data_IF_947380777716
#
_entry.id   IF_947380777716
#
_cell.length_a   1.000
_cell.length_b   1.000
_cell.length_c   1.000
_cell.angle_alpha   90.00
_cell.angle_beta   90.00
_cell.angle_gamma   90.00
#
_symmetry.space_group_name_H-M   'P 1'
#
loop_
_entity.id
_entity.type
_entity.pdbx_description
1 polymer ?
#
# COMPACT_ATOMS: atom_id res chain seq x y z
N UNK A 1 15.06 -22.92 -14.53
CA UNK A 1 13.75 -22.84 -15.74
C UNK A 1 12.72 -23.76 -15.16
N UNK A 2 11.68 -23.60 -14.20
CA UNK A 2 10.76 -24.79 -13.80
C UNK A 2 9.49 -24.78 -14.25
N UNK A 3 9.38 -23.27 -14.91
CA UNK A 3 8.28 -22.70 -15.80
C UNK A 3 7.87 -23.26 -17.37
N UNK A 4 8.59 -23.90 -18.03
CA UNK A 4 8.03 -24.94 -18.97
C UNK A 4 8.06 -26.44 -18.78
N UNK A 5 8.51 -26.86 -17.52
CA UNK A 5 7.83 -28.47 -16.96
C UNK A 5 6.19 -28.29 -16.13
N UNK A 6 6.03 -27.10 -16.68
CA UNK A 6 4.35 -27.10 -16.01
C UNK A 6 3.39 -27.74 -16.85
N UNK A 7 2.97 -28.47 -16.13
CA UNK A 7 1.50 -28.86 -17.21
C UNK A 7 0.46 -27.58 -17.79
N UNK A 8 0.38 -27.59 -19.22
CA UNK A 8 -1.30 -26.71 -19.75
C UNK A 8 -1.82 -26.30 -18.73
N UNK A 9 -1.95 -24.99 -18.36
CA UNK A 9 -2.99 -24.34 -17.31
C UNK A 9 -2.63 -24.01 -16.06
N UNK A 10 -1.40 -24.29 -15.56
CA UNK A 10 -0.53 -24.52 -14.38
C UNK A 10 -0.74 -22.50 -14.10
N UNK A 11 -0.95 -22.04 -13.05
CA UNK A 11 -0.53 -20.53 -12.71
C UNK A 11 0.75 -20.18 -12.96
N UNK A 12 1.32 -19.37 -13.62
CA UNK A 12 2.68 -18.86 -13.23
C UNK A 12 3.63 -18.90 -11.83
N UNK A 13 4.66 -19.77 -11.83
CA UNK A 13 4.90 -19.97 -10.39
C UNK A 13 5.90 -18.73 -9.93
N UNK A 14 5.24 -18.42 -8.44
CA UNK A 14 6.11 -17.52 -8.17
C UNK A 14 7.38 -18.04 -7.25
N UNK A 15 8.46 -17.60 -7.61
CA UNK A 15 9.47 -17.25 -6.50
C UNK A 15 9.85 -16.23 -5.61
N UNK A 16 9.65 -17.11 -4.62
CA UNK A 16 9.76 -15.73 -3.49
C UNK A 16 10.65 -16.67 -2.51
N UNK A 17 12.16 -15.69 -3.01
CA UNK A 17 13.53 -15.62 -2.71
C UNK A 17 13.85 -15.27 -1.27
N UNK A 18 12.40 -14.29 -1.03
CA UNK A 18 12.24 -13.01 0.63
C UNK A 18 12.69 -14.00 1.75
N UNK A 19 13.12 -15.35 1.09
CA UNK A 19 13.13 -16.20 3.24
C UNK A 19 14.59 -16.02 3.64
N UNK A 20 15.10 -15.13 3.37
CA UNK A 20 16.92 -14.84 4.04
C UNK A 20 16.74 -13.31 4.21
N UNK A 21 16.07 -12.29 3.92
CA UNK A 21 15.77 -11.40 4.16
C UNK A 21 15.18 -11.01 5.66
N UNK A 22 16.44 -11.45 6.88
CA UNK A 22 15.98 -10.62 8.06
C UNK A 22 15.62 -9.27 8.36
N UNK A 23 14.41 -8.97 9.02
CA UNK A 23 14.33 -7.41 9.23
C UNK A 23 14.95 -7.45 10.65
N UNK A 24 15.87 -6.41 10.16
CA UNK A 24 16.92 -5.85 11.27
C UNK A 24 16.58 -4.98 11.74
N UNK A 25 15.55 -3.61 11.48
CA UNK A 25 15.42 -2.68 12.06
C UNK A 25 13.66 -2.46 11.33
N UNK A 26 12.30 -1.87 12.73
CA UNK A 26 10.92 -1.40 11.96
C UNK A 26 10.65 -0.69 12.86
N UNK A 27 10.45 0.93 12.02
CA UNK A 27 9.85 1.59 12.42
C UNK A 27 8.17 2.10 11.85
N UNK A 28 7.44 2.79 13.09
CA UNK A 28 6.70 3.62 12.54
C UNK A 28 6.06 4.51 11.92
N UNK A 29 6.29 5.04 11.07
CA UNK A 29 5.25 6.52 10.13
C UNK A 29 3.45 6.36 10.55
N UNK A 30 3.74 7.80 11.17
CA UNK A 30 2.26 8.18 11.67
C UNK A 30 2.02 9.98 12.16
N UNK A 31 0.67 10.31 11.57
CA UNK A 31 0.55 11.52 11.71
C UNK A 31 -0.72 11.88 11.98
N UNK A 32 -1.31 12.78 13.10
CA UNK A 32 -2.41 12.74 14.07
C UNK A 32 -3.90 13.66 12.88
N UNK A 33 -2.87 14.36 11.63
CA UNK A 33 -3.27 15.93 11.14
C UNK A 33 -3.47 14.91 9.52
N UNK A 34 -2.71 14.18 9.28
CA UNK A 34 -2.25 14.01 8.17
C UNK A 34 -3.59 12.81 7.26
N UNK A 35 -3.89 13.02 6.15
CA UNK A 35 -4.53 12.13 5.09
C UNK A 35 -3.48 10.70 5.21
N UNK A 36 -4.14 9.69 4.40
CA UNK A 36 -3.16 8.27 4.55
C UNK A 36 -3.00 8.61 3.59
N UNK A 37 -3.28 9.38 2.34
CA UNK A 37 -2.05 9.27 1.18
C UNK A 37 -0.41 10.01 1.19
N UNK A 38 -1.08 11.27 2.17
CA UNK A 38 0.40 12.16 2.78
C UNK A 38 1.27 11.35 3.61
N UNK A 39 0.66 10.03 4.68
CA UNK A 39 1.47 9.56 4.82
C UNK A 39 1.92 8.42 4.05
N UNK A 40 1.85 7.98 2.85
CA UNK A 40 2.09 6.96 1.73
C UNK A 40 2.73 7.37 1.08
N UNK A 41 2.85 8.65 0.74
CA UNK A 41 4.02 9.64 0.16
C UNK A 41 4.89 9.92 1.00
N UNK A 42 4.59 10.50 2.10
CA UNK A 42 6.02 10.80 3.53
C UNK A 42 6.71 9.21 3.42
N UNK A 43 5.93 7.83 3.16
CA UNK A 43 6.92 6.63 3.38
C UNK A 43 7.36 6.66 2.41
N UNK A 44 7.52 6.28 1.41
CA UNK A 44 8.23 6.60 -0.05
C UNK A 44 9.43 7.48 -0.02
N UNK A 45 9.12 8.58 0.25
CA UNK A 45 10.47 9.80 0.46
C UNK A 45 10.87 8.94 1.38
N UNK A 46 10.72 8.31 2.53
CA UNK A 46 11.55 7.81 3.35
C UNK A 46 12.09 6.53 3.44
N UNK A 47 11.87 6.13 2.33
CA UNK A 47 12.25 4.68 1.92
C UNK A 47 13.62 4.83 0.98
N UNK A 48 13.02 6.13 -0.10
CA UNK A 48 14.34 6.35 -0.57
C UNK A 48 15.44 6.62 -0.09
N UNK A 49 15.25 7.93 0.88
CA UNK A 49 16.32 8.04 1.56
C UNK A 49 17.04 7.21 2.63
N UNK A 50 16.09 5.64 3.08
CA UNK A 50 16.90 4.76 3.89
C UNK A 50 17.76 3.73 3.01
N UNK A 51 17.24 3.64 1.54
CA UNK A 51 17.67 3.02 0.63
C UNK A 51 19.26 3.33 0.57
N UNK A 52 19.67 4.63 0.36
CA UNK A 52 20.90 4.95 0.53
C UNK A 52 22.07 4.76 1.44
N UNK A 53 21.28 4.17 2.29
CA UNK A 53 22.42 3.90 3.55
C UNK A 53 23.26 2.31 2.88
N UNK A 54 24.58 2.79 3.52
CA UNK A 54 25.13 1.25 3.49
C UNK A 54 24.56 0.22 4.17
N UNK A 55 24.75 -1.32 3.99
CA UNK A 55 24.12 -1.92 4.41
C UNK A 55 22.96 -2.22 4.21
N UNK A 56 21.79 -1.30 3.84
CA UNK A 56 20.83 -1.82 3.77
C UNK A 56 20.32 -2.08 2.58
N UNK A 57 19.78 -3.89 2.51
CA UNK A 57 19.44 -4.65 1.32
C UNK A 57 18.17 -3.62 0.69
N UNK A 58 17.23 -3.68 1.57
CA UNK A 58 15.65 -4.23 1.39
C UNK A 58 14.80 -2.61 2.21
N UNK A 59 13.82 -2.45 1.86
CA UNK A 59 13.08 -1.22 2.67
C UNK A 59 11.90 -1.84 2.19
N UNK A 60 10.64 -2.13 3.43
CA UNK A 60 9.45 -2.11 2.98
C UNK A 60 8.67 -1.37 3.38
N UNK A 61 7.23 -1.03 2.89
CA UNK A 61 6.19 -0.01 3.80
C UNK A 61 5.40 -1.34 3.80
N UNK A 62 4.71 -1.53 4.82
CA UNK A 62 3.49 -1.65 5.64
C UNK A 62 2.53 -1.16 5.50
N UNK A 63 1.08 -2.32 5.58
CA UNK A 63 0.19 -1.23 6.15
C UNK A 63 -0.19 -0.13 5.20
N UNK A 64 0.50 -0.03 3.79
CA UNK A 64 -0.31 0.48 2.45
C UNK A 64 -2.14 0.04 2.21
N UNK A 65 -2.70 1.13 1.83
CA UNK A 65 -4.13 0.62 1.34
C UNK A 65 -3.69 0.94 -0.46
N UNK A 66 -4.92 -0.27 -0.50
CA UNK A 66 -4.82 -0.10 -2.02
C UNK A 66 -6.22 1.14 -2.89
N UNK A 67 -5.56 2.18 -3.85
CA UNK A 67 -6.78 2.97 -3.93
C UNK A 67 -7.98 2.23 -4.70
N UNK A 68 -9.26 2.49 -4.79
CA UNK A 68 -10.07 1.94 -5.70
C UNK A 68 -10.75 3.20 -5.94
N UNK A 69 -11.54 3.11 -7.21
CA UNK A 69 -12.58 4.22 -7.75
C UNK A 69 -13.76 3.64 -7.38
N UNK A 70 -14.54 4.38 -6.34
CA UNK A 70 -15.68 4.22 -6.35
C UNK A 70 -16.84 5.26 -7.01
N UNK A 71 -17.77 4.35 -7.55
CA UNK A 71 -18.56 4.98 -8.68
C UNK A 71 -19.97 4.78 -8.08
N UNK A 72 -20.50 6.04 -7.24
CA UNK A 72 -21.55 6.47 -6.36
C UNK A 72 -22.88 6.40 -7.77
N UNK A 73 -23.79 5.46 -7.78
CA UNK A 73 -24.58 5.71 -8.85
C UNK A 73 -26.18 6.27 -7.67
N UNK A 74 -26.72 6.99 -8.67
CA UNK A 74 -27.83 7.90 -8.49
C UNK A 74 -29.28 7.16 -8.76
N UNK A 75 -29.56 6.31 -8.14
CA UNK A 75 -30.71 5.95 -8.52
C UNK A 75 -32.09 6.42 -9.27
N UNK A 76 -31.98 7.05 -9.02
CA UNK A 76 -33.14 8.37 -9.53
C UNK A 76 -33.04 9.15 -11.23
N UNK A 77 -31.67 9.30 -10.96
CA UNK A 77 -30.89 9.70 -12.63
C UNK A 77 -30.72 8.39 -13.52
N UNK A 78 -30.62 7.29 -13.01
CA UNK A 78 -30.58 5.83 -13.63
C UNK A 78 -31.67 5.46 -14.10
N UNK A 79 -33.34 6.03 -13.44
CA UNK A 79 -34.56 5.22 -13.92
C UNK A 79 -34.69 6.50 -14.84
N UNK A 80 -34.23 7.88 -14.77
CA UNK A 80 -34.96 8.65 -15.93
C UNK A 80 -34.07 8.64 -17.11
N UNK A 81 -32.67 8.15 -17.13
CA UNK A 81 -31.86 7.48 -18.41
C UNK A 81 -32.27 6.31 -18.66
N UNK A 82 -32.99 5.21 -17.99
CA UNK A 82 -32.72 3.81 -18.34
C UNK A 82 -31.79 2.98 -18.30
N UNK A 83 -30.52 3.54 -17.65
CA UNK A 83 -29.43 2.73 -17.76
C UNK A 83 -29.62 2.28 -16.34
N UNK A 84 -29.03 0.99 -16.45
CA UNK A 84 -28.79 0.04 -15.27
C UNK A 84 -27.37 0.17 -14.87
N UNK A 85 -27.25 -0.72 -13.81
CA UNK A 85 -25.57 -1.09 -13.26
C UNK A 85 -24.92 -2.16 -14.16
N UNK A 86 -25.66 -2.77 -15.26
CA UNK A 86 -25.36 -3.47 -16.00
C UNK A 86 -24.79 -3.02 -17.45
N UNK A 87 -25.54 -1.75 -17.52
CA UNK A 87 -24.56 -0.98 -18.68
C UNK A 87 -23.31 -0.47 -18.21
N UNK A 88 -23.39 0.01 -16.86
CA UNK A 88 -22.08 0.92 -16.83
C UNK A 88 -21.05 -0.60 -16.24
N UNK A 89 -21.28 -1.77 -15.57
CA UNK A 89 -20.21 -2.64 -16.03
C UNK A 89 -19.67 -3.11 -17.76
N UNK A 90 -21.14 -2.99 -17.93
CA UNK A 90 -20.78 -3.25 -19.78
C UNK A 90 -19.47 -2.17 -20.59
N UNK A 91 -19.84 -1.24 -19.97
CA UNK A 91 -19.00 0.21 -20.36
C UNK A 91 -17.26 -0.26 -19.62
N UNK A 92 -17.44 -0.75 -18.96
CA UNK A 92 -15.67 -0.87 -18.06
C UNK A 92 -15.46 -1.45 -19.03
N UNK A 93 -16.10 -2.78 -19.03
CA UNK A 93 -15.47 -4.21 -19.80
C UNK A 93 -15.39 -3.64 -21.15
N UNK A 94 -16.03 -2.84 -22.04
CA UNK A 94 -15.52 -2.52 -23.61
C UNK A 94 -14.42 -1.48 -23.90
N UNK A 95 -14.26 -1.41 -22.90
CA UNK A 95 -12.70 -0.44 -22.54
C UNK A 95 -11.87 -0.93 -22.43
N UNK A 96 -11.99 -2.85 -22.38
CA UNK A 96 -10.70 -3.43 -22.40
C UNK A 96 -9.68 -3.01 -20.85
N UNK A 97 -10.27 -2.85 -19.84
CA UNK A 97 -9.64 -2.38 -18.69
C UNK A 97 -10.37 -4.26 -17.88
N UNK A 98 -9.66 -4.14 -17.38
CA UNK A 98 -9.54 -5.28 -16.37
C UNK A 98 -10.23 -5.08 -15.17
N UNK A 99 -11.40 -5.05 -15.35
CA UNK A 99 -12.24 -4.62 -14.02
C UNK A 99 -12.61 -5.86 -13.04
N UNK A 100 -11.79 -6.07 -12.07
CA UNK A 100 -12.33 -6.48 -10.65
C UNK A 100 -13.92 -5.82 -10.44
N UNK A 101 -14.97 -6.61 -10.65
CA UNK A 101 -16.53 -5.71 -10.30
C UNK A 101 -16.33 -6.27 -8.74
N UNK A 102 -16.07 -6.14 -7.65
CA UNK A 102 -15.81 -6.27 -6.57
C UNK A 102 -17.32 -5.92 -6.12
N UNK A 103 -17.93 -6.99 -5.48
CA UNK A 103 -19.44 -6.57 -5.10
C UNK A 103 -20.26 -5.40 -5.31
N UNK A 104 -21.36 -5.88 -5.62
CA UNK A 104 -22.63 -4.47 -5.15
C UNK A 104 -23.26 -4.64 -4.04
N UNK A 105 -22.44 -3.98 -3.10
CA UNK A 105 -23.39 -3.97 -1.66
C UNK A 105 -24.76 -3.66 -1.58
N UNK A 106 -25.76 -4.56 -1.88
CA UNK A 106 -27.18 -3.90 -1.53
C UNK A 106 -27.42 -3.29 -0.57
N UNK A 107 -27.57 -2.22 -0.78
CA UNK A 107 -28.52 -1.52 0.39
C UNK A 107 -28.22 -0.04 0.11
N UNK A 108 -27.43 0.59 -0.63
CA UNK A 108 -27.12 2.06 -1.18
C UNK A 108 -26.41 1.92 -2.10
N UNK A 109 -26.77 1.46 -3.37
CA UNK A 109 -26.23 1.21 -4.86
C UNK A 109 -24.53 1.76 -5.18
N UNK A 110 -23.57 0.81 -4.40
CA UNK A 110 -22.24 1.38 -4.23
C UNK A 110 -21.70 0.50 -4.95
N UNK A 111 -21.12 0.91 -6.98
CA UNK A 111 -20.26 -0.04 -7.34
C UNK A 111 -19.08 0.61 -6.90
N UNK A 112 -18.22 -0.47 -6.64
CA UNK A 112 -16.62 -0.31 -6.24
C UNK A 112 -16.21 -0.87 -7.79
N UNK A 113 -15.64 -0.47 -7.90
CA UNK A 113 -14.54 -0.86 -9.16
C UNK A 113 -12.95 -0.61 -8.92
N UNK A 114 -12.47 -2.22 -8.55
CA UNK A 114 -10.90 -2.21 -8.46
C UNK A 114 -10.29 -1.84 -10.01
N UNK A 115 -10.31 -0.59 -10.14
CA UNK A 115 -9.21 -0.56 -11.58
C UNK A 115 -7.85 -1.05 -11.40
N UNK A 116 -7.26 -2.04 -11.75
CA UNK A 116 -5.59 -2.29 -11.95
C UNK A 116 -5.47 -2.08 -13.00
N UNK A 117 -4.85 -1.21 -12.81
CA UNK A 117 -3.72 -0.52 -13.77
C UNK A 117 -3.64 0.18 -15.10
N UNK A 118 -4.91 0.76 -15.30
CA UNK A 118 -4.97 1.60 -16.57
C UNK A 118 -5.74 2.74 -16.57
N UNK A 119 -6.26 3.13 -15.75
CA UNK A 119 -7.26 4.74 -16.04
C UNK A 119 -5.91 6.05 -15.11
N UNK A 120 -5.45 6.17 -15.88
CA UNK A 120 -4.45 7.51 -16.04
C UNK A 120 -5.24 8.68 -15.11
N UNK A 121 -6.49 8.90 -15.33
CA UNK A 121 -6.90 10.01 -14.66
C UNK A 121 -8.74 10.11 -14.41
N UNK A 122 -9.40 10.66 -13.08
CA UNK A 122 -10.28 10.23 -13.01
C UNK A 122 -11.18 10.64 -14.04
N UNK A 123 -10.83 11.65 -14.68
CA UNK A 123 -11.76 12.31 -15.21
C UNK A 123 -11.78 11.76 -16.59
N UNK A 124 -10.94 10.67 -16.84
CA UNK A 124 -11.37 9.65 -18.40
C UNK A 124 -12.63 8.85 -17.88
N UNK A 125 -12.77 8.54 -16.23
CA UNK A 125 -13.37 7.53 -15.89
C UNK A 125 -14.84 8.27 -16.04
N UNK A 126 -14.94 9.53 -15.17
CA UNK A 126 -16.13 10.13 -15.59
C UNK A 126 -16.77 10.72 -17.09
N UNK A 127 -15.84 10.58 -17.65
CA UNK A 127 -16.41 10.92 -19.28
C UNK A 127 -16.74 9.85 -20.38
N UNK A 128 -16.42 8.62 -19.19
CA UNK A 128 -17.24 7.36 -20.04
C UNK A 128 -17.91 7.32 -20.06
N UNK A 129 -18.76 6.73 -21.92
CA UNK A 129 -19.75 6.86 -22.48
C UNK A 129 -20.30 5.52 -22.31
N UNK A 130 -21.71 5.41 -21.52
CA UNK A 130 -22.62 4.21 -21.45
C UNK A 130 -23.40 4.63 -22.38
N UNK A 131 -24.06 3.27 -22.88
CA UNK A 131 -25.12 2.90 -23.67
C UNK A 131 -26.48 2.23 -23.08
N UNK A 132 -27.64 3.38 -23.05
CA UNK A 132 -28.55 2.87 -21.94
C UNK A 132 -29.18 1.58 -22.93
N UNK A 133 -30.49 0.80 -22.01
CA UNK A 133 -31.20 -0.20 -22.89
C UNK A 133 -31.80 0.28 -24.27
N UNK A 134 -32.14 1.49 -24.28
CA UNK A 134 -32.95 2.11 -25.00
C UNK A 134 -31.79 2.35 -26.57
N UNK A 135 -30.59 2.48 -26.09
CA UNK A 135 -29.55 2.97 -27.36
C UNK A 135 -29.36 4.59 -27.29
N UNK A 136 -29.40 5.11 -26.30
CA UNK A 136 -29.52 6.48 -25.77
C UNK A 136 -27.90 6.37 -25.39
N UNK A 137 -26.71 7.72 -25.70
CA UNK A 137 -25.66 7.92 -24.96
C UNK A 137 -25.29 8.58 -24.05
N UNK A 138 -24.68 8.14 -22.63
CA UNK A 138 -24.85 8.86 -21.72
C UNK A 138 -23.26 9.13 -21.38
N UNK A 139 -22.83 10.01 -20.25
CA UNK A 139 -21.62 10.07 -19.68
C UNK A 139 -21.92 9.24 -18.30
N UNK A 140 -20.57 8.90 -17.64
CA UNK A 140 -21.00 8.18 -16.35
C UNK A 140 -21.35 9.21 -15.18
N UNK A 141 -20.86 10.23 -15.79
CA UNK A 141 -20.87 11.73 -14.67
C UNK A 141 -21.81 12.32 -14.39
N UNK A 142 -23.41 11.92 -15.27
CA UNK A 142 -24.43 12.15 -15.52
C UNK A 142 -25.63 11.09 -14.88
N UNK A 143 -25.07 9.93 -13.97
CA UNK A 143 -25.24 9.36 -13.25
C UNK A 143 -25.07 9.09 -12.45
N UNK A 144 -23.47 8.89 -11.83
CA UNK A 144 -23.24 8.73 -10.97
C UNK A 144 -21.85 9.88 -10.22
N UNK A 145 -21.66 9.65 -9.33
CA UNK A 145 -20.32 10.29 -8.62
C UNK A 145 -19.44 9.11 -8.39
N UNK A 146 -18.10 9.91 -9.07
CA UNK A 146 -16.76 9.00 -9.11
C UNK A 146 -15.74 10.11 -8.58
N UNK A 147 -15.12 8.84 -7.24
CA UNK A 147 -14.04 9.33 -6.34
C UNK A 147 -13.36 8.23 -6.21
N UNK A 148 -12.01 8.73 -6.24
CA UNK A 148 -11.33 7.65 -5.31
C UNK A 148 -11.14 7.35 -3.85
N UNK A 149 -11.15 6.52 -3.73
CA UNK A 149 -11.00 5.91 -2.07
C UNK A 149 -10.49 5.05 -1.91
N UNK A 150 -10.15 4.56 -0.88
CA UNK A 150 -9.20 3.40 0.00
C UNK A 150 -10.60 2.28 0.16
N UNK A 151 -9.86 1.15 -0.37
CA UNK A 151 -10.81 -0.41 -0.81
C UNK A 151 -11.49 -0.35 1.32
N UNK A 152 -12.88 -0.93 1.41
CA UNK A 152 -13.31 -1.12 2.87
C UNK A 152 -13.85 -2.09 2.59
N UNK A 153 -13.75 -3.21 3.91
CA UNK A 153 -13.03 -2.92 4.51
C UNK A 153 -11.13 -3.10 4.79
N UNK A 154 -10.22 -2.11 5.37
CA UNK A 154 -8.82 -1.98 5.02
C UNK A 154 -8.45 -3.50 4.99
N UNK A 155 -7.34 -3.86 4.56
CA UNK A 155 -6.85 -5.89 4.61
C UNK A 155 -5.56 -5.61 5.01
N UNK A 156 -5.04 -4.29 4.95
CA UNK A 156 -3.75 -4.50 6.39
C UNK A 156 -3.56 -3.02 6.42
N UNK A 157 -4.51 -2.85 8.02
CA UNK A 157 -4.15 -1.33 8.55
C UNK A 157 -3.55 -1.83 9.39
N UNK A 158 -2.60 -0.61 9.90
CA UNK A 158 -1.91 -0.75 10.66
C UNK A 158 -2.37 0.69 11.38
N UNK A 159 -1.73 0.36 12.64
CA UNK A 159 -1.92 1.57 13.76
C UNK A 159 -1.37 1.55 14.76
N UNK A 160 -0.72 3.24 15.72
CA UNK A 160 0.12 3.52 16.36
C UNK A 160 -0.81 4.27 17.45
N UNK A 161 -1.10 3.96 18.55
CA UNK A 161 -1.77 4.79 19.30
C UNK A 161 -3.25 4.87 18.97
N UNK A 162 -4.09 4.19 18.40
CA UNK A 162 -4.80 3.88 17.56
C UNK A 162 -4.88 5.05 16.15
N UNK A 163 -3.87 5.87 15.92
CA UNK A 163 -3.59 6.71 14.48
C UNK A 163 -3.40 5.87 13.21
N UNK A 164 -3.67 5.85 12.23
CA UNK A 164 -3.46 5.19 10.95
C UNK A 164 -1.94 5.50 11.01
N UNK A 165 -1.32 4.23 10.67
CA UNK A 165 0.06 4.29 10.58
C UNK A 165 0.59 3.49 9.54
N UNK A 166 1.96 3.84 9.02
CA UNK A 166 2.67 2.83 7.87
C UNK A 166 3.83 2.47 8.68
N UNK A 167 4.05 0.87 8.38
CA UNK A 167 5.16 0.40 8.76
C UNK A 167 6.36 0.37 7.99
N UNK A 168 7.64 0.25 8.62
CA UNK A 168 8.30 0.26 7.52
C UNK A 168 10.06 -0.66 7.93
N UNK A 169 9.99 -1.63 7.28
CA UNK A 169 11.11 -2.55 7.68
C UNK A 169 11.89 -2.43 6.48
N UNK A 170 13.40 -2.81 7.70
CA UNK A 170 14.29 -2.47 6.77
C UNK A 170 15.63 -3.62 7.02
N UNK A 171 15.79 -4.41 5.70
CA UNK A 171 16.70 -5.23 6.12
C UNK A 171 18.23 -4.85 5.61
N UNK A 172 18.95 -6.04 6.36
CA UNK A 172 20.41 -5.41 6.01
C UNK A 172 20.98 -6.26 4.39
N UNK A 173 21.97 -6.07 3.94
CA UNK A 173 22.60 -7.07 3.09
C UNK A 173 23.12 -8.74 3.35
N UNK A 174 23.08 -9.68 2.60
CA UNK A 174 23.79 -11.04 2.92
C UNK A 174 24.96 -10.56 3.61
N UNK A 175 25.26 -10.64 4.62
CA UNK A 175 26.65 -10.85 5.53
C UNK A 175 26.78 -9.67 5.77
N UNK A 176 25.85 -8.78 5.93
CA UNK A 176 25.91 -7.34 6.77
C UNK A 176 26.14 -7.83 8.13
N UNK A 177 26.62 -6.78 8.86
CA UNK A 177 26.49 -6.24 10.18
C UNK A 177 25.02 -5.54 10.49
N UNK A 178 24.38 -5.97 11.08
CA UNK A 178 23.02 -5.27 11.45
C UNK A 178 23.13 -4.51 12.86
N UNK A 179 24.37 -4.81 13.85
CA UNK A 179 24.49 -3.21 14.56
C UNK A 179 24.66 -2.23 13.61
N UNK A 180 25.55 -2.22 12.95
CA UNK A 180 26.25 -1.39 11.99
C UNK A 180 25.17 -0.30 11.49
N UNK A 181 24.50 -1.19 10.10
CA UNK A 181 23.02 -0.90 10.19
C UNK A 181 22.48 -0.15 10.59
N UNK A 182 21.90 -0.55 11.97
CA UNK A 182 20.76 0.34 12.58
C UNK A 182 21.39 1.27 13.11
N UNK A 183 22.96 1.64 13.83
CA UNK A 183 23.44 2.60 14.14
C UNK A 183 23.36 3.68 12.76
N UNK A 184 23.44 3.66 11.93
CA UNK A 184 23.08 4.32 10.48
C UNK A 184 22.06 4.75 10.31
N UNK A 185 20.69 3.68 10.25
CA UNK A 185 19.44 4.02 10.19
C UNK A 185 18.81 5.06 11.12
N UNK A 186 19.14 4.75 12.71
CA UNK A 186 18.64 5.35 13.82
C UNK A 186 19.46 6.93 13.10
N UNK A 187 20.37 7.05 13.40
CA UNK A 187 21.28 8.04 12.68
C UNK A 187 20.69 8.81 12.00
N UNK A 188 20.36 8.56 11.04
CA UNK A 188 19.19 9.00 9.42
C UNK A 188 17.82 9.26 9.78
N UNK A 189 17.05 8.62 10.26
CA UNK A 189 15.74 8.63 11.19
C UNK A 189 15.71 10.05 11.76
N UNK A 190 16.83 10.15 12.86
CA UNK A 190 17.18 11.43 13.45
C UNK A 190 16.94 12.34 13.03
N UNK A 191 17.51 12.40 12.13
CA UNK A 191 17.39 13.35 10.33
C UNK A 191 16.15 13.87 10.31
N UNK A 192 15.89 12.20 9.47
CA UNK A 192 14.49 12.49 9.01
C UNK A 192 13.39 13.32 9.59
N UNK A 193 13.38 12.45 10.99
CA UNK A 193 12.23 12.96 12.13
C UNK A 193 12.55 15.09 12.40
N UNK A 194 14.09 15.39 12.22
CA UNK A 194 14.13 16.66 12.12
C UNK A 194 13.52 17.38 11.36
N UNK A 195 13.64 16.83 9.74
CA UNK A 195 13.31 17.95 8.48
C UNK A 195 12.27 17.72 7.72
N UNK A 196 11.45 16.21 8.47
CA UNK A 196 9.62 16.11 8.35
C UNK A 196 9.04 17.28 8.54
N UNK A 197 7.74 17.70 7.81
CA UNK A 197 6.97 18.68 8.34
C UNK A 197 6.19 18.33 9.52
N UNK A 198 5.64 19.24 9.90
CA UNK A 198 4.87 19.18 11.28
C UNK A 198 4.20 18.12 11.39
N UNK A 199 3.81 17.26 12.53
CA UNK A 199 2.79 16.53 12.53
C UNK A 199 3.08 15.16 12.12
N UNK A 200 4.21 15.05 11.28
CA UNK A 200 4.75 13.43 11.14
C UNK A 200 5.73 12.98 12.04
N UNK A 201 5.90 11.59 12.66
CA UNK A 201 6.14 11.00 13.44
C UNK A 201 6.77 9.52 12.82
N UNK A 202 8.18 9.70 13.08
CA UNK A 202 8.84 8.00 13.10
C UNK A 202 9.01 7.61 14.10
N UNK A 203 8.84 6.71 14.31
CA UNK A 203 9.12 5.87 15.69
C UNK A 203 9.69 4.53 15.84
N UNK A 204 10.42 4.03 16.10
CA UNK A 204 11.31 2.90 16.33
C UNK A 204 10.28 2.23 16.84
N UNK A 205 9.89 0.81 16.43
CA UNK A 205 8.86 -0.05 17.02
C UNK A 205 10.05 -1.66 17.47
N UNK A 206 10.98 -1.56 16.64
CA UNK A 206 11.62 -2.92 16.83
C UNK A 206 13.21 -2.73 16.36
N UNK A 207 14.25 -3.33 16.82
CA UNK A 207 15.66 -2.49 16.34
C UNK A 207 16.84 -3.75 17.09
N UNK A 208 16.80 -5.13 15.62
CA UNK A 208 17.65 -6.03 16.09
C UNK A 208 19.11 -6.27 16.82
N UNK A 209 19.73 -4.61 15.94
CA UNK A 209 20.80 -4.08 16.51
C UNK A 209 21.32 -3.85 17.84
N UNK A 210 20.21 -3.33 18.27
CA UNK A 210 20.31 -2.58 19.55
C UNK A 210 20.10 -3.79 20.59
N UNK A 211 19.17 -4.91 20.16
CA UNK A 211 19.06 -6.06 21.35
C UNK A 211 19.82 -6.48 21.11
N UNK A 212 21.03 -6.92 19.66
CA UNK A 212 21.61 -7.76 19.67
C UNK A 212 23.63 -7.27 20.28
N UNK A 213 23.28 -6.03 20.19
CA UNK A 213 24.58 -5.39 21.24
C UNK A 213 24.43 -5.45 22.53
N UNK A 214 23.16 -5.14 23.31
CA UNK A 214 22.64 -5.33 24.61
C UNK A 214 23.19 -6.92 25.40
N UNK A 215 22.65 -7.79 24.24
CA UNK A 215 23.24 -9.56 24.29
C UNK A 215 24.81 -9.49 24.45
N UNK A 216 25.19 -8.68 23.50
CA UNK A 216 26.84 -9.06 23.81
C UNK A 216 27.50 -8.18 24.68
N UNK A 217 27.32 -7.30 24.80
CA UNK A 217 27.54 -6.44 25.96
C UNK A 217 27.46 -7.39 27.67
N UNK A 218 26.60 -8.10 27.36
CA UNK A 218 26.01 -8.79 28.56
C UNK A 218 27.03 -9.89 29.12
N UNK A 219 27.08 -10.79 27.16
CA UNK A 219 27.75 -12.04 27.22
C UNK A 219 28.84 -11.45 27.83
N UNK A 220 29.44 -10.42 27.12
CA UNK A 220 30.92 -10.09 27.65
C UNK A 220 31.44 -9.61 28.86
N UNK A 221 30.02 -9.22 29.54
CA UNK A 221 30.64 -8.60 31.02
C UNK A 221 30.53 -9.99 32.17
N UNK A 222 29.74 -10.68 31.69
CA UNK A 222 29.68 -12.28 32.37
C UNK A 222 30.47 -13.08 31.96
N UNK A 223 31.32 -12.67 30.86
CA UNK A 223 32.61 -13.85 30.92
C UNK A 223 33.86 -13.28 31.75
N UNK A 224 33.86 -11.91 31.76
CA UNK A 224 34.88 -11.02 32.67
C UNK A 224 34.90 -10.98 34.33
N UNK A 225 33.25 -11.51 34.59
CA UNK A 225 32.87 -11.74 36.18
C UNK A 225 33.09 -13.38 36.49
N UNK A 226 33.33 -14.05 35.32
CA UNK A 226 33.36 -15.63 35.28
C UNK A 226 34.83 -15.95 35.84
N UNK A 227 35.70 -14.97 35.51
CA UNK A 227 37.68 -15.47 35.51
C UNK A 227 38.11 -14.58 36.79
#
# INVERSE_FOLDING_TARGET
>A
DAQSKLPAGAATSVVNDDFGDVLGVFYGLYGEEHSYRELENQAKNIKNELLKIKNVAKVEVFGIQNPVIEVLVQPSLMAQTGITTADIIRAFDKQNKVVDAGAVENGNNRLRIEARGSFTNLAEIENMTIISGTGEYFRLKEVANVSEEYMRPARNLMKINNTPALGIAISTVADGNVVDMAALVKKTVERINTEMPDGYKLTPIYDQGYESAVANDGFILNLIISV
#
